data_IF_126613097807
#
_entry.id   IF_126613097807
#
_cell.length_a   1.000
_cell.length_b   1.000
_cell.length_c   1.000
_cell.angle_alpha   90.00
_cell.angle_beta   90.00
_cell.angle_gamma   90.00
#
_symmetry.space_group_name_H-M   'P 1'
#
loop_
_entity.id
_entity.type
_entity.pdbx_description
1 polymer ?
#
# COMPACT_ATOMS: atom_id res chain seq x y z
N UNK A 1 -9.36 34.14 -40.07
CA UNK A 1 -8.97 33.44 -39.24
C UNK A 1 -9.57 32.30 -39.87
N UNK A 2 -9.09 30.57 -40.59
CA UNK A 2 -9.53 29.93 -40.91
C UNK A 2 -10.00 28.62 -39.61
N UNK A 3 -10.78 28.07 -39.61
CA UNK A 3 -10.82 26.85 -38.66
C UNK A 3 -10.23 25.97 -39.00
N UNK A 4 -9.93 24.66 -38.21
CA UNK A 4 -9.19 23.91 -39.43
C UNK A 4 -10.60 22.87 -39.57
N UNK A 5 -11.27 22.27 -40.35
CA UNK A 5 -12.14 21.84 -40.87
C UNK A 5 -11.46 20.32 -40.52
N UNK A 6 -11.28 19.11 -39.63
CA UNK A 6 -10.83 18.86 -39.17
C UNK A 6 -11.73 17.17 -40.68
N UNK A 7 -11.31 16.88 -41.58
CA UNK A 7 -11.92 15.53 -42.30
C UNK A 7 -12.54 14.11 -41.46
N UNK A 8 -13.61 14.09 -42.41
CA UNK A 8 -14.19 12.51 -41.55
C UNK A 8 -12.81 11.61 -41.13
N UNK A 9 -12.08 11.50 -42.73
CA UNK A 9 -11.36 10.60 -42.25
C UNK A 9 -10.26 10.58 -41.24
N UNK A 10 -9.78 11.65 -40.71
CA UNK A 10 -9.09 12.26 -39.95
C UNK A 10 -9.76 12.58 -38.74
N UNK A 11 -11.40 12.47 -38.33
CA UNK A 11 -11.95 11.89 -37.03
C UNK A 11 -12.00 10.53 -37.00
N UNK A 12 -12.29 9.93 -38.22
CA UNK A 12 -11.90 8.08 -37.92
C UNK A 12 -10.80 7.66 -37.95
N UNK A 13 -9.99 8.18 -38.15
CA UNK A 13 -8.42 7.38 -38.07
C UNK A 13 -8.23 8.20 -36.55
N UNK A 14 -8.42 8.70 -36.34
CA UNK A 14 -7.65 9.23 -34.67
C UNK A 14 -9.25 9.25 -33.62
N UNK A 15 -10.18 8.99 -34.13
CA UNK A 15 -11.14 7.93 -33.35
C UNK A 15 -10.71 6.93 -32.99
N UNK A 16 -10.68 6.09 -33.98
CA UNK A 16 -10.15 4.43 -33.95
C UNK A 16 -8.83 4.74 -33.26
N UNK A 17 -7.88 5.46 -33.53
CA UNK A 17 -6.60 5.16 -32.96
C UNK A 17 -6.57 5.41 -31.02
N UNK A 18 -7.27 6.59 -31.05
CA UNK A 18 -7.59 6.58 -29.36
C UNK A 18 -8.05 5.76 -28.38
N UNK A 19 -9.24 4.77 -29.34
CA UNK A 19 -9.96 3.68 -28.72
C UNK A 19 -9.47 2.70 -28.99
N UNK A 20 -8.49 2.22 -29.29
CA UNK A 20 -8.13 1.45 -29.35
C UNK A 20 -6.35 1.58 -28.38
N UNK A 21 -6.00 2.45 -28.14
CA UNK A 21 -5.22 2.65 -27.61
C UNK A 21 -5.42 3.05 -26.01
N UNK A 22 -6.57 3.17 -25.46
CA UNK A 22 -7.63 3.38 -24.33
C UNK A 22 -8.17 1.57 -24.13
N UNK A 23 -8.10 1.13 -25.58
CA UNK A 23 -8.13 -0.77 -25.23
C UNK A 23 -7.17 -1.43 -24.27
N UNK A 24 -5.72 -0.93 -25.24
CA UNK A 24 -4.90 -1.73 -24.89
C UNK A 24 -4.39 -1.17 -23.64
N UNK A 25 -4.74 -0.04 -23.35
CA UNK A 25 -4.23 0.44 -21.76
C UNK A 25 -4.95 -0.20 -20.61
N UNK A 26 -6.51 -0.22 -20.60
CA UNK A 26 -7.48 -0.65 -19.85
C UNK A 26 -6.94 -2.30 -19.67
N UNK A 27 -6.96 -2.75 -20.79
CA UNK A 27 -6.41 -4.71 -21.34
C UNK A 27 -5.54 -5.13 -19.91
N UNK A 28 -4.04 -3.98 -20.29
CA UNK A 28 -2.83 -4.30 -19.52
C UNK A 28 -3.26 -4.33 -17.95
N UNK A 29 -4.29 -3.94 -17.63
CA UNK A 29 -4.35 -4.11 -15.96
C UNK A 29 -5.96 -4.80 -15.61
N UNK A 30 -6.59 -4.68 -16.78
CA UNK A 30 -7.63 -6.09 -16.21
C UNK A 30 -6.78 -7.37 -16.63
N UNK A 31 -6.06 -8.01 -17.35
CA UNK A 31 -5.49 -9.09 -18.00
C UNK A 31 -4.17 -9.92 -16.96
N UNK A 32 -3.82 -9.60 -15.75
CA UNK A 32 -3.30 -10.60 -14.94
C UNK A 32 -4.11 -12.02 -14.43
N UNK A 33 -4.14 -12.43 -16.12
CA UNK A 33 -5.02 -13.77 -15.54
C UNK A 33 -6.40 -14.14 -15.53
N UNK A 34 -7.66 -13.44 -16.00
CA UNK A 34 -9.04 -13.40 -15.65
C UNK A 34 -9.43 -15.03 -15.39
N UNK A 35 -10.43 -15.73 -14.47
CA UNK A 35 -10.77 -16.68 -14.44
C UNK A 35 -12.03 -17.21 -15.47
N UNK A 36 -11.47 -17.86 -16.09
CA UNK A 36 -12.26 -19.05 -16.95
C UNK A 36 -13.46 -19.67 -16.50
N UNK A 37 -14.83 -19.53 -17.34
CA UNK A 37 -15.65 -20.47 -16.33
C UNK A 37 -15.25 -22.20 -16.26
N UNK A 38 -15.03 -22.43 -14.93
CA UNK A 38 -14.94 -23.86 -14.61
C UNK A 38 -13.35 -23.75 -14.35
N UNK A 39 -12.89 -22.79 -13.91
CA UNK A 39 -11.65 -22.42 -13.35
C UNK A 39 -12.13 -22.03 -11.27
N UNK A 40 -11.35 -22.43 -10.94
CA UNK A 40 -11.00 -22.69 -9.14
C UNK A 40 -10.28 -21.79 -8.70
N UNK A 41 -10.16 -20.75 -8.04
CA UNK A 41 -9.00 -20.28 -6.76
C UNK A 41 -8.58 -21.67 -6.10
N UNK A 42 -7.45 -21.70 -6.59
CA UNK A 42 -6.13 -22.42 -5.53
C UNK A 42 -6.59 -21.83 -4.31
N UNK A 43 -6.08 -22.52 -3.20
CA UNK A 43 -6.41 -21.95 -2.14
C UNK A 43 -4.82 -22.02 -1.52
N UNK A 44 -4.19 -21.01 -0.56
CA UNK A 44 -2.87 -21.19 -0.50
C UNK A 44 -2.72 -22.32 0.57
N UNK A 45 -1.74 -23.48 0.34
CA UNK A 45 -1.50 -24.33 0.99
C UNK A 45 -0.55 -24.13 2.41
N UNK A 46 0.11 -22.88 2.25
CA UNK A 46 0.74 -22.61 3.77
C UNK A 46 0.38 -21.58 4.08
N UNK A 47 -1.37 -21.16 3.84
CA UNK A 47 -1.88 -20.54 4.86
C UNK A 47 -1.95 -20.53 6.21
N UNK A 48 -1.70 -19.50 7.10
CA UNK A 48 -1.30 -19.83 8.62
C UNK A 48 -2.64 -20.00 8.94
N UNK A 49 -2.26 -20.83 10.57
CA UNK A 49 -3.60 -21.25 11.48
C UNK A 49 -4.02 -20.08 11.92
N UNK A 50 -5.16 -20.34 12.34
CA UNK A 50 -5.90 -19.95 13.06
C UNK A 50 -5.31 -19.31 14.03
N UNK A 51 -4.80 -17.58 14.54
CA UNK A 51 -3.98 -16.93 15.33
C UNK A 51 -4.65 -17.77 16.91
N UNK A 52 -3.31 -18.32 17.55
CA UNK A 52 -3.60 -18.62 18.56
C UNK A 52 -3.46 -17.86 19.57
N UNK A 53 -3.11 -16.81 19.62
CA UNK A 53 -3.12 -15.80 20.37
C UNK A 53 -3.27 -14.25 20.12
N UNK A 54 -4.74 -14.01 19.57
CA UNK A 54 -5.24 -13.05 19.14
C UNK A 54 -5.15 -11.17 19.91
N UNK A 55 -4.91 -11.68 21.43
CA UNK A 55 -4.47 -10.35 22.20
C UNK A 55 -3.14 -10.17 21.70
N UNK A 56 -2.20 -11.08 21.34
CA UNK A 56 -1.18 -10.38 21.51
C UNK A 56 -0.53 -10.33 19.85
N UNK A 57 -1.17 -10.77 18.71
CA UNK A 57 -0.97 -11.20 17.31
C UNK A 57 -2.20 -10.45 17.11
N UNK A 58 -2.13 -9.09 16.49
CA UNK A 58 -3.40 -8.37 16.07
C UNK A 58 -3.72 -8.77 14.21
N UNK A 59 -4.56 -8.89 13.59
CA UNK A 59 -4.56 -9.00 12.05
C UNK A 59 -3.57 -9.67 11.29
N UNK A 60 -4.08 -11.27 12.05
CA UNK A 60 -2.68 -12.18 11.77
C UNK A 60 -3.11 -12.36 9.57
N UNK A 61 -2.53 -12.30 8.68
CA UNK A 61 -3.00 -11.98 7.30
C UNK A 61 -3.56 -13.06 7.02
N UNK A 62 -4.70 -13.26 6.33
CA UNK A 62 -5.27 -13.91 5.40
C UNK A 62 -5.47 -13.98 4.10
N UNK A 63 -3.95 -14.98 3.17
CA UNK A 63 -3.41 -14.13 2.06
C UNK A 63 -4.37 -14.59 1.17
N UNK A 64 -5.40 -14.97 0.72
CA UNK A 64 -6.71 -14.95 0.11
C UNK A 64 -7.32 -13.85 0.05
N UNK A 65 -7.33 -12.99 1.06
CA UNK A 65 -8.20 -11.81 1.23
C UNK A 65 -7.65 -10.50 0.64
N UNK A 66 -6.13 -10.68 0.36
CA UNK A 66 -4.88 -9.70 -0.32
C UNK A 66 -5.43 -9.28 -1.51
N UNK A 67 -6.20 -8.22 -1.53
CA UNK A 67 -6.67 -7.79 -3.06
C UNK A 67 -5.84 -6.40 -3.65
N UNK A 68 -5.40 -6.23 -2.54
CA UNK A 68 -4.94 -4.46 -3.08
C UNK A 68 -2.95 -4.59 -2.87
N UNK A 69 -2.71 -3.78 -3.25
CA UNK A 69 -0.96 -3.84 -3.26
C UNK A 69 -0.31 -3.33 -2.05
N UNK A 70 -1.22 -2.17 -1.42
CA UNK A 70 -1.16 -1.61 0.11
C UNK A 70 -1.77 -2.01 0.96
N UNK A 71 -1.75 -3.11 2.00
CA UNK A 71 -2.44 -3.67 2.99
C UNK A 71 -3.01 -1.98 3.55
N UNK A 72 -4.53 -2.53 3.56
CA UNK A 72 -5.08 -1.54 4.58
C UNK A 72 -4.74 -1.33 5.91
N UNK A 73 -4.79 -0.18 6.67
CA UNK A 73 -4.42 0.04 7.47
C UNK A 73 -5.13 -0.96 8.99
N UNK A 74 -6.10 -0.83 8.50
CA UNK A 74 -7.27 -2.26 9.46
C UNK A 74 -6.69 -3.82 9.40
N UNK A 75 -6.20 -4.17 8.11
CA UNK A 75 -5.70 -5.58 7.69
C UNK A 75 -4.19 -5.56 7.78
N UNK A 76 -3.17 -4.35 7.92
CA UNK A 76 -1.72 -4.38 8.39
C UNK A 76 -1.97 -5.37 9.76
N UNK A 77 -1.16 -6.44 9.52
CA UNK A 77 -0.48 -6.83 11.06
C UNK A 77 -0.26 -6.42 12.18
N UNK A 78 -0.47 -7.17 13.56
CA UNK A 78 0.32 -5.78 14.56
C UNK A 78 1.21 -7.15 15.29
N UNK A 79 1.95 -7.02 15.95
CA UNK A 79 2.55 -7.90 17.32
C UNK A 79 3.31 -7.21 18.41
N UNK A 80 2.50 -7.36 19.40
CA UNK A 80 2.67 -6.47 20.56
C UNK A 80 3.24 -7.31 21.82
N UNK A 81 4.36 -6.85 22.26
CA UNK A 81 5.61 -7.75 23.46
C UNK A 81 5.03 -7.08 24.54
N UNK A 82 4.44 -6.18 24.93
CA UNK A 82 3.68 -5.58 25.80
C UNK A 82 2.38 -4.72 25.90
N UNK A 83 1.39 -4.09 26.68
CA UNK A 83 0.60 -2.98 26.16
C UNK A 83 0.74 -1.75 25.52
N UNK A 84 0.14 -1.34 24.77
CA UNK A 84 -0.07 -0.47 23.95
C UNK A 84 -0.03 0.71 25.01
N UNK A 85 1.04 1.87 25.08
CA UNK A 85 1.20 2.96 25.40
C UNK A 85 0.26 4.17 25.78
N UNK A 86 -0.46 4.85 26.19
CA UNK A 86 -0.97 5.85 26.12
C UNK A 86 -0.11 7.29 26.04
N UNK A 87 0.55 7.73 25.15
CA UNK A 87 0.86 8.88 24.65
C UNK A 87 0.20 10.00 24.49
N UNK A 88 0.46 10.76 26.00
CA UNK A 88 0.24 12.53 25.26
C UNK A 88 1.80 13.50 24.71
N UNK A 89 0.90 13.56 23.49
CA UNK A 89 1.79 14.37 22.36
C UNK A 89 2.32 15.38 22.79
N UNK A 90 1.97 16.81 23.48
CA UNK A 90 2.12 17.38 24.44
C UNK A 90 3.03 17.59 25.30
N UNK A 91 3.91 16.11 25.90
CA UNK A 91 4.88 16.07 26.98
C UNK A 91 5.87 14.68 26.03
N UNK A 92 5.82 14.65 24.99
CA UNK A 92 6.32 13.17 24.59
C UNK A 92 7.74 13.85 23.75
N UNK A 93 8.96 12.96 24.24
CA UNK A 93 10.56 13.60 23.80
C UNK A 93 11.02 12.21 22.91
N UNK A 94 11.84 12.47 21.71
CA UNK A 94 12.59 11.72 21.55
C UNK A 94 14.04 12.08 21.78
N UNK A 95 14.50 11.08 22.86
CA UNK A 95 15.94 11.49 22.65
C UNK A 95 17.05 10.71 22.02
N UNK A 96 17.94 11.64 21.77
CA UNK A 96 18.93 10.96 20.64
C UNK A 96 20.61 11.27 21.85
N UNK A 97 20.99 9.78 21.96
CA UNK A 97 22.07 9.86 23.31
C UNK A 97 23.15 8.50 22.81
N UNK A 98 24.00 8.55 23.47
CA UNK A 98 24.85 7.34 23.28
C UNK A 98 26.41 8.37 22.39
N UNK A 99 26.75 7.43 21.63
CA UNK A 99 28.12 7.83 20.85
C UNK A 99 27.98 8.74 19.79
N UNK A 100 27.05 9.51 20.12
CA UNK A 100 27.36 11.01 19.14
C UNK A 100 27.98 11.97 19.71
N UNK A 101 27.96 12.97 18.96
CA UNK A 101 28.73 14.42 19.18
C UNK A 101 28.00 15.76 20.03
N UNK A 102 26.81 15.47 19.46
CA UNK A 102 25.57 16.74 20.40
C UNK A 102 24.45 15.44 20.80
N UNK A 103 24.31 15.29 21.83
CA UNK A 103 23.06 14.50 22.61
C UNK A 103 22.04 15.58 22.01
N UNK A 104 20.73 15.02 21.93
CA UNK A 104 19.80 16.02 22.12
C UNK A 104 18.08 15.56 22.53
N UNK A 105 17.05 16.24 22.85
CA UNK A 105 15.66 15.79 22.88
C UNK A 105 14.90 16.60 21.60
N UNK A 106 14.26 15.83 20.97
CA UNK A 106 13.28 16.36 19.85
C UNK A 106 11.90 16.00 20.33
N UNK A 107 11.19 17.58 20.70
CA UNK A 107 9.69 17.37 20.06
C UNK A 107 9.27 16.39 19.47
N UNK A 108 7.21 16.06 19.22
CA UNK A 108 7.09 15.95 17.96
C UNK A 108 6.81 17.37 16.95
N UNK A 109 6.60 18.19 17.10
CA UNK A 109 6.97 19.26 16.19
C UNK A 109 8.17 19.85 15.85
N UNK A 110 9.45 19.26 16.15
CA UNK A 110 10.56 19.47 15.66
C UNK A 110 10.67 18.19 14.93
N UNK A 111 10.18 16.81 15.08
CA UNK A 111 10.06 16.41 14.12
C UNK A 111 8.98 16.45 12.67
N UNK A 112 8.22 16.50 12.95
CA UNK A 112 7.48 17.26 11.70
C UNK A 112 7.86 18.52 10.93
N UNK A 113 8.74 19.34 11.46
CA UNK A 113 9.51 20.17 10.81
C UNK A 113 10.66 19.84 9.62
N UNK A 114 11.20 18.42 10.09
CA UNK A 114 12.24 17.55 9.44
C UNK A 114 11.35 17.90 7.76
N UNK A 115 12.42 18.17 6.75
CA UNK A 115 12.25 17.07 5.44
C UNK A 115 11.55 15.89 5.24
N UNK A 116 10.15 15.69 5.08
CA UNK A 116 9.46 14.49 4.54
C UNK A 116 10.01 13.49 3.66
N UNK A 117 10.01 12.52 3.87
CA UNK A 117 10.32 11.72 3.08
C UNK A 117 9.19 10.10 3.06
N UNK A 118 8.54 9.92 2.13
CA UNK A 118 7.68 8.84 1.68
C UNK A 118 8.12 7.59 1.12
N UNK A 119 8.27 6.51 1.53
CA UNK A 119 9.20 5.64 1.07
C UNK A 119 7.83 4.24 1.35
N UNK A 120 7.92 3.08 0.66
CA UNK A 120 6.54 1.94 0.31
C UNK A 120 7.76 0.81 0.72
N UNK A 121 7.48 0.36 1.49
CA UNK A 121 8.42 -1.06 2.51
C UNK A 121 7.27 -2.01 2.89
N UNK A 122 7.94 -3.01 2.80
CA UNK A 122 7.21 -4.72 3.53
C UNK A 122 7.69 -4.50 5.04
N UNK A 123 7.05 -4.39 5.79
CA UNK A 123 7.17 -5.38 7.31
C UNK A 123 6.70 -6.88 6.84
N UNK A 124 8.05 -7.87 7.51
CA UNK A 124 8.05 -8.93 7.45
C UNK A 124 8.42 -9.82 8.84
N UNK A 125 7.67 -10.17 9.78
CA UNK A 125 7.93 -10.66 10.99
C UNK A 125 9.13 -11.76 11.19
N UNK A 126 10.15 -11.81 11.55
CA UNK A 126 10.70 -13.06 11.85
C UNK A 126 9.92 -14.31 12.02
N UNK A 127 9.56 -14.05 12.74
CA UNK A 127 8.28 -15.13 13.45
C UNK A 127 7.58 -16.56 12.10
#
# INVERSE_FOLDING_TARGET
MQSPTLSRRELLVAGGATMATMALLNARLAQAAPLRQGDVVLPWLDQPEENPAPDEVLSLLVWEDLDSWITPNDQFFGIAHYEYPEINLGQWQLSIDGLVKNPMSLTLDDLKARPRQELTYTLECSG
#
